data_IF_386008340875
#
_entry.id   IF_386008340875
#
_cell.length_a   1.000
_cell.length_b   1.000
_cell.length_c   1.000
_cell.angle_alpha   90.00
_cell.angle_beta   90.00
_cell.angle_gamma   90.00
#
_symmetry.space_group_name_H-M   'P 1'
#
loop_
_entity.id
_entity.type
_entity.pdbx_description
1 polymer ?
#
# COMPACT_ATOMS: atom_id res chain seq x y z
N UNK A 1 14.69 19.03 -53.17
CA UNK A 1 14.74 20.79 -53.59
C UNK A 1 15.29 21.37 -54.51
N UNK A 2 16.94 21.41 -54.82
CA UNK A 2 17.60 22.01 -55.44
C UNK A 2 17.63 21.48 -56.38
N UNK A 3 17.43 20.22 -56.55
CA UNK A 3 17.34 19.50 -58.01
C UNK A 3 15.43 20.11 -59.05
N UNK A 4 15.09 20.35 -57.89
CA UNK A 4 13.43 20.26 -58.26
C UNK A 4 13.34 21.88 -58.62
N UNK A 5 13.77 22.81 -57.67
CA UNK A 5 14.18 24.22 -58.02
C UNK A 5 14.54 24.47 -59.27
N UNK A 6 16.16 23.76 -59.53
CA UNK A 6 16.76 24.13 -61.41
C UNK A 6 15.96 23.61 -62.23
N UNK A 7 14.74 22.44 -62.09
CA UNK A 7 13.80 22.04 -63.28
C UNK A 7 13.41 23.09 -64.16
N UNK A 8 14.48 23.24 -65.32
CA UNK A 8 14.23 23.76 -66.88
C UNK A 8 12.68 23.23 -67.45
N UNK A 9 13.40 22.41 -68.59
CA UNK A 9 12.72 21.46 -69.18
C UNK A 9 13.45 20.09 -69.72
N UNK A 10 12.39 19.08 -70.69
CA UNK A 10 13.01 17.84 -70.55
C UNK A 10 14.11 18.16 -71.57
N UNK A 11 15.58 17.36 -71.87
CA UNK A 11 16.87 17.93 -72.31
C UNK A 11 17.43 18.51 -72.43
N UNK A 12 16.80 19.84 -70.89
CA UNK A 12 17.71 21.21 -70.84
C UNK A 12 18.99 21.05 -69.63
N UNK A 13 20.22 21.45 -69.68
CA UNK A 13 20.79 21.66 -68.63
C UNK A 13 20.55 22.17 -67.20
N UNK A 14 20.16 22.39 -66.45
CA UNK A 14 19.69 23.12 -65.32
C UNK A 14 20.11 23.85 -65.10
N UNK A 15 19.31 25.62 -64.71
CA UNK A 15 20.21 26.65 -64.89
C UNK A 15 19.67 26.84 -63.05
N UNK A 16 20.44 28.03 -62.52
CA UNK A 16 20.51 28.58 -61.43
C UNK A 16 19.15 29.13 -60.77
N UNK A 17 18.42 29.21 -59.97
CA UNK A 17 16.92 30.11 -59.52
C UNK A 17 16.25 30.59 -60.84
N UNK A 18 16.24 29.21 -61.72
CA UNK A 18 15.22 29.46 -62.90
C UNK A 18 13.90 29.55 -62.64
N UNK A 19 12.55 29.63 -61.63
CA UNK A 19 12.01 29.29 -60.88
C UNK A 19 11.71 29.64 -59.55
N UNK A 20 11.37 30.76 -59.03
CA UNK A 20 12.00 30.52 -57.53
C UNK A 20 10.17 30.46 -57.14
N UNK A 21 9.09 31.07 -57.40
CA UNK A 21 7.41 30.22 -57.47
C UNK A 21 8.19 28.64 -57.36
N UNK A 22 8.49 28.32 -57.50
CA UNK A 22 8.47 26.34 -57.45
C UNK A 22 8.52 26.12 -55.84
N UNK A 23 9.81 27.15 -55.10
CA UNK A 23 10.35 27.12 -53.74
C UNK A 23 8.91 27.24 -52.92
N UNK A 24 7.83 28.33 -53.35
CA UNK A 24 6.91 28.78 -52.35
C UNK A 24 6.10 27.66 -52.00
N UNK A 25 5.41 26.85 -53.46
CA UNK A 25 4.79 25.81 -53.51
C UNK A 25 5.18 24.70 -52.74
N UNK A 26 6.60 24.54 -52.64
CA UNK A 26 7.25 23.17 -51.66
C UNK A 26 7.15 23.46 -50.37
N UNK A 27 7.60 24.56 -49.71
CA UNK A 27 7.56 25.18 -48.48
C UNK A 27 5.89 25.01 -47.74
N UNK A 28 5.05 25.57 -49.00
CA UNK A 28 3.20 25.52 -48.49
C UNK A 28 2.87 24.23 -48.15
N UNK A 29 3.26 22.89 -49.29
CA UNK A 29 2.98 21.29 -49.43
C UNK A 29 3.86 21.06 -47.95
N UNK A 30 4.52 21.19 -47.77
CA UNK A 30 5.37 20.53 -46.43
C UNK A 30 4.83 21.31 -45.46
N UNK A 31 4.60 22.19 -45.29
CA UNK A 31 4.04 23.22 -44.16
C UNK A 31 2.72 22.63 -44.02
N UNK A 32 1.71 22.33 -44.92
CA UNK A 32 0.57 21.62 -44.59
C UNK A 32 0.46 19.94 -44.33
N UNK A 33 1.21 19.32 -44.99
CA UNK A 33 1.52 18.15 -44.90
C UNK A 33 1.91 17.45 -43.47
N UNK A 34 3.31 18.16 -43.11
CA UNK A 34 3.91 17.68 -41.46
C UNK A 34 3.04 18.55 -40.31
N UNK A 35 2.10 19.89 -40.90
CA UNK A 35 1.58 19.81 -39.90
C UNK A 35 0.00 18.53 -39.21
N UNK A 36 -0.56 18.63 -40.15
CA UNK A 36 -1.57 17.13 -40.35
C UNK A 36 -1.09 15.86 -39.67
N UNK A 37 0.60 15.57 -40.15
CA UNK A 37 0.99 14.40 -39.81
C UNK A 37 1.37 14.21 -38.39
N UNK A 38 1.83 15.80 -37.90
CA UNK A 38 2.01 15.62 -36.46
C UNK A 38 1.22 15.83 -35.53
N UNK A 39 -0.18 16.34 -36.11
CA UNK A 39 -1.40 16.40 -35.21
C UNK A 39 -2.05 15.17 -34.87
N UNK A 40 -2.29 14.59 -36.02
CA UNK A 40 -2.59 13.45 -36.53
C UNK A 40 -2.03 12.35 -35.47
N UNK A 41 -0.50 12.66 -35.09
CA UNK A 41 0.13 12.04 -34.68
C UNK A 41 0.15 11.60 -32.87
N UNK A 42 0.00 13.58 -32.40
CA UNK A 42 -0.22 13.86 -31.22
C UNK A 42 -1.72 13.30 -30.91
N UNK A 43 -2.64 13.65 -31.93
CA UNK A 43 -4.34 12.84 -31.54
C UNK A 43 -3.62 11.27 -30.89
N UNK A 44 -3.51 10.91 -31.95
CA UNK A 44 -3.20 9.16 -31.88
C UNK A 44 -2.42 8.69 -30.42
N UNK A 45 -1.53 9.49 -30.10
CA UNK A 45 -0.74 9.10 -28.89
C UNK A 45 -1.34 9.43 -27.95
N UNK A 46 -2.18 10.77 -27.59
CA UNK A 46 -2.62 11.34 -26.81
C UNK A 46 -3.81 10.37 -26.65
N UNK A 47 -4.65 9.82 -27.21
CA UNK A 47 -5.81 8.70 -27.38
C UNK A 47 -5.28 7.75 -26.33
N UNK A 48 -4.10 6.79 -27.02
CA UNK A 48 -4.00 5.84 -26.31
C UNK A 48 -3.37 5.77 -25.00
N UNK A 49 -2.83 6.93 -24.35
CA UNK A 49 -1.96 7.25 -23.18
C UNK A 49 -3.83 7.46 -22.26
N UNK A 50 -4.61 7.83 -23.02
CA UNK A 50 -5.63 8.35 -21.81
C UNK A 50 -6.44 6.46 -21.82
N UNK A 51 -6.45 6.06 -22.65
CA UNK A 51 -6.74 4.84 -22.72
C UNK A 51 -6.32 3.42 -21.71
N UNK A 52 -4.82 4.14 -21.73
CA UNK A 52 -4.17 3.34 -20.96
C UNK A 52 -4.45 3.47 -19.67
N UNK A 53 -4.37 5.00 -19.31
CA UNK A 53 -4.77 5.56 -17.62
C UNK A 53 -6.38 5.16 -17.08
N UNK A 54 -7.43 5.05 -18.11
CA UNK A 54 -9.02 4.90 -17.91
C UNK A 54 -8.71 3.34 -18.09
N UNK A 55 -8.06 2.13 -18.33
CA UNK A 55 -7.74 0.78 -18.06
C UNK A 55 -7.22 0.59 -17.02
N UNK A 56 -6.22 1.15 -16.25
CA UNK A 56 -5.35 1.09 -15.31
C UNK A 56 -6.38 1.61 -13.99
N UNK A 57 -6.95 2.29 -14.46
CA UNK A 57 -7.93 2.72 -13.24
C UNK A 57 -9.20 2.00 -13.24
N UNK A 58 -9.86 1.38 -14.30
CA UNK A 58 -10.92 0.73 -13.88
C UNK A 58 -9.68 -0.60 -13.33
N UNK A 59 -8.88 -1.53 -13.45
CA UNK A 59 -8.59 -2.78 -12.63
C UNK A 59 -8.12 -2.54 -11.82
N UNK A 60 -7.61 -1.24 -11.38
CA UNK A 60 -7.36 -1.11 -9.59
C UNK A 60 -8.14 -0.86 -9.09
N UNK A 61 -9.67 -0.40 -9.69
CA UNK A 61 -11.03 -0.21 -8.87
C UNK A 61 -11.52 -1.72 -8.79
N UNK A 62 -11.46 -2.32 -9.72
CA UNK A 62 -11.99 -3.75 -10.10
C UNK A 62 -11.33 -4.53 -8.51
N UNK A 63 -10.18 -4.54 -8.92
CA UNK A 63 -9.27 -5.25 -8.01
C UNK A 63 -9.46 -4.91 -6.26
N UNK A 64 -9.49 -3.67 -5.92
CA UNK A 64 -10.04 -3.32 -4.72
C UNK A 64 -11.52 -3.41 -4.56
N UNK A 65 -12.28 -3.72 -5.32
CA UNK A 65 -13.87 -4.00 -4.89
C UNK A 65 -13.84 -5.43 -5.03
N UNK A 66 -13.05 -6.22 -5.27
CA UNK A 66 -13.34 -7.88 -5.44
C UNK A 66 -12.17 -7.89 -4.31
N UNK A 67 -11.48 -7.41 -4.05
CA UNK A 67 -10.58 -7.39 -2.32
C UNK A 67 -11.79 -7.16 -1.10
N UNK A 68 -12.58 -6.27 -1.52
CA UNK A 68 -13.54 -5.91 -0.44
C UNK A 68 -14.41 -7.14 -0.54
N UNK A 69 -14.88 -7.39 -1.23
CA UNK A 69 -16.03 -8.18 -1.60
C UNK A 69 -15.58 -9.71 -0.62
N UNK A 70 -14.06 -10.19 -1.63
CA UNK A 70 -13.45 -11.47 -0.68
C UNK A 70 -13.68 -11.29 0.65
N UNK A 71 -13.15 -9.80 1.36
CA UNK A 71 -13.28 -9.33 3.14
C UNK A 71 -14.92 -9.70 3.74
N UNK A 72 -15.97 -9.56 3.20
CA UNK A 72 -17.25 -9.19 3.46
C UNK A 72 -17.99 -10.87 3.47
N UNK A 73 -17.26 -11.70 2.60
CA UNK A 73 -17.51 -13.41 2.22
C UNK A 73 -16.75 -14.11 3.42
N UNK A 74 -15.53 -13.79 3.71
CA UNK A 74 -14.86 -14.28 4.80
C UNK A 74 -15.78 -14.30 6.17
N UNK A 75 -16.13 -12.80 6.61
CA UNK A 75 -16.41 -12.18 7.37
C UNK A 75 -18.11 -13.05 7.72
N UNK A 76 -19.01 -13.07 6.90
CA UNK A 76 -20.50 -13.98 6.59
C UNK A 76 -19.89 -15.35 7.33
N UNK A 77 -19.07 -15.91 6.22
CA UNK A 77 -18.31 -17.65 6.56
C UNK A 77 -18.32 -17.41 7.93
N UNK A 78 -17.41 -17.00 8.76
CA UNK A 78 -17.12 -17.01 10.25
C UNK A 78 -18.48 -16.33 10.87
N UNK A 79 -19.05 -15.42 10.20
CA UNK A 79 -20.69 -15.46 11.40
C UNK A 79 -21.52 -16.51 11.63
N UNK A 80 -21.63 -16.99 10.15
CA UNK A 80 -22.24 -18.23 10.19
C UNK A 80 -21.82 -19.58 10.58
N UNK A 81 -20.80 -19.29 11.33
CA UNK A 81 -20.31 -20.50 12.32
C UNK A 81 -21.15 -19.85 13.46
N UNK A 82 -22.28 -20.98 14.31
CA UNK A 82 -22.45 -20.26 15.48
C UNK A 82 -21.35 -20.49 16.06
N UNK A 83 -20.70 -19.71 17.13
CA UNK A 83 -19.46 -19.66 17.87
C UNK A 83 -19.69 -21.39 18.87
N UNK A 84 -18.50 -21.75 18.57
CA UNK A 84 -18.92 -23.64 19.09
C UNK A 84 -18.85 -22.48 20.87
N UNK A 85 -19.24 -22.18 21.51
CA UNK A 85 -19.00 -21.76 22.82
C UNK A 85 -20.85 -21.49 23.38
N UNK A 86 -21.95 -21.73 21.92
CA UNK A 86 -23.38 -21.56 22.40
C UNK A 86 -23.71 -22.33 23.18
N UNK A 87 -23.30 -23.46 23.51
CA UNK A 87 -23.70 -25.03 24.01
C UNK A 87 -22.88 -25.26 25.34
N UNK A 88 -22.08 -24.07 25.73
CA UNK A 88 -21.69 -24.58 26.90
C UNK A 88 -22.22 -23.94 28.17
N UNK A 89 -22.11 -24.80 29.28
CA UNK A 89 -22.84 -24.85 31.04
C UNK A 89 -22.27 -23.23 31.49
N UNK A 90 -22.94 -22.87 32.18
CA UNK A 90 -23.48 -21.27 32.21
C UNK A 90 -22.19 -21.09 33.34
N UNK A 91 -21.37 -21.96 34.29
CA UNK A 91 -20.67 -21.95 35.26
C UNK A 91 -19.29 -21.64 34.34
N UNK A 92 -18.95 -22.55 33.45
CA UNK A 92 -17.77 -22.67 32.83
C UNK A 92 -17.85 -21.27 31.40
N UNK A 93 -18.73 -20.75 31.08
CA UNK A 93 -19.46 -19.55 29.93
C UNK A 93 -18.74 -18.14 31.58
N UNK A 94 -19.01 -18.52 32.27
CA UNK A 94 -18.87 -16.97 33.18
C UNK A 94 -17.47 -17.19 33.73
N UNK A 95 -17.01 -18.38 33.97
CA UNK A 95 -15.28 -18.30 34.04
C UNK A 95 -14.74 -17.93 32.69
N UNK A 96 -14.96 -18.16 31.84
CA UNK A 96 -14.31 -17.85 30.34
C UNK A 96 -14.86 -16.32 30.21
N UNK A 97 -15.59 -15.42 30.76
CA UNK A 97 -16.15 -14.39 30.46
C UNK A 97 -15.02 -13.02 31.40
N UNK A 98 -15.09 -13.44 32.90
CA UNK A 98 -14.31 -13.21 33.72
C UNK A 98 -12.75 -13.35 33.27
N UNK A 99 -12.43 -13.95 32.73
CA UNK A 99 -11.10 -14.58 32.19
C UNK A 99 -10.20 -13.76 30.88
N UNK A 100 -11.57 -14.02 30.24
CA UNK A 100 -10.92 -12.52 28.51
C UNK A 100 -11.70 -11.54 28.65
N UNK A 101 -11.94 -10.89 30.45
CA UNK A 101 -12.26 -10.05 30.25
C UNK A 101 -11.04 -8.86 30.59
N UNK A 102 -11.02 -7.42 29.83
CA UNK A 102 -9.40 -6.91 30.04
C UNK A 102 -9.29 -6.10 30.94
N UNK A 103 -10.25 -6.34 32.24
CA UNK A 103 -9.81 -5.91 33.38
C UNK A 103 -8.71 -6.64 34.04
N UNK A 104 -8.90 -8.57 33.91
CA UNK A 104 -8.37 -8.92 34.26
C UNK A 104 -6.85 -9.07 34.05
N UNK A 105 -6.80 -9.17 32.48
CA UNK A 105 -5.31 -9.03 31.67
C UNK A 105 -4.47 -7.90 32.50
N UNK A 106 -5.31 -7.14 32.53
CA UNK A 106 -4.53 -5.77 33.38
C UNK A 106 -4.23 -6.15 34.80
N UNK A 107 -5.22 -6.46 35.41
CA UNK A 107 -4.47 -6.95 37.09
C UNK A 107 -3.48 -7.96 36.40
N UNK A 108 -3.03 -8.78 36.00
CA UNK A 108 -1.93 -9.85 36.07
C UNK A 108 -0.94 -9.07 35.07
N UNK A 109 -1.22 -7.64 34.49
CA UNK A 109 0.37 -7.11 34.29
C UNK A 109 0.42 -6.29 35.42
N UNK A 110 -0.19 -5.96 35.80
CA UNK A 110 0.10 -5.03 37.52
C UNK A 110 0.42 -5.73 38.40
N UNK A 111 0.44 -7.16 38.67
CA UNK A 111 0.72 -7.80 39.37
C UNK A 111 2.47 -8.24 39.46
N UNK A 112 2.60 -8.79 37.51
CA UNK A 112 3.70 -9.25 36.91
C UNK A 112 5.18 -7.62 37.37
N UNK A 113 4.40 -6.36 36.52
CA UNK A 113 4.85 -5.20 37.17
C UNK A 113 5.62 -4.57 38.13
N UNK A 114 4.68 -4.94 39.55
CA UNK A 114 5.16 -4.73 40.66
C UNK A 114 6.16 -5.25 41.01
N UNK A 115 6.11 -7.05 40.51
CA UNK A 115 7.17 -8.04 40.94
C UNK A 115 8.43 -7.18 40.50
N UNK A 116 8.81 -7.16 38.71
CA UNK A 116 9.78 -6.61 38.48
C UNK A 116 10.21 -5.66 38.70
N UNK A 117 9.57 -4.07 39.26
CA UNK A 117 9.94 -3.36 40.25
C UNK A 117 10.68 -3.47 41.20
N UNK A 118 9.83 -4.37 42.12
CA UNK A 118 10.36 -4.62 43.60
C UNK A 118 12.00 -5.22 43.03
N UNK A 119 12.06 -6.30 41.84
CA UNK A 119 13.21 -6.58 41.86
C UNK A 119 14.43 -4.96 41.60
N UNK A 120 13.78 -4.82 40.86
CA UNK A 120 14.53 -3.42 39.48
C UNK A 120 14.84 -2.35 40.95
N UNK A 121 14.09 -2.63 41.98
CA UNK A 121 14.59 -1.50 43.13
C UNK A 121 15.71 -1.88 44.29
N UNK A 122 15.88 -3.35 44.06
CA UNK A 122 16.83 -3.71 44.82
C UNK A 122 18.44 -2.77 44.44
N UNK A 123 18.44 -1.82 45.06
CA UNK A 123 19.86 -1.13 45.44
C UNK A 123 20.86 -1.55 46.26
N UNK A 124 21.84 -1.58 45.68
CA UNK A 124 23.27 -2.09 46.97
C UNK A 124 23.11 -1.10 47.69
N UNK A 125 22.91 -1.20 49.14
CA UNK A 125 22.70 -0.51 50.15
C UNK A 125 21.53 0.37 50.44
N UNK A 126 20.51 -0.03 50.80
CA UNK A 126 18.76 0.27 51.52
C UNK A 126 18.65 -0.44 53.09
N UNK A 127 17.54 0.24 54.30
CA UNK A 127 17.74 0.15 55.69
C UNK A 127 16.72 -0.69 55.59
N UNK A 128 16.19 -0.84 57.31
CA UNK A 128 15.42 -2.48 57.32
C UNK A 128 13.63 -2.00 57.89
N UNK A 129 13.35 -1.79 56.39
CA UNK A 129 12.11 -1.83 56.35
C UNK A 129 11.32 -2.90 55.28
N UNK A 130 11.37 -3.80 56.35
CA UNK A 130 11.83 -5.34 56.30
C UNK A 130 10.61 -6.48 56.05
N UNK A 131 9.40 -6.14 55.61
CA UNK A 131 8.19 -6.74 55.86
C UNK A 131 8.01 -7.35 54.55
N UNK A 132 7.42 -6.08 53.15
CA UNK A 132 6.92 -6.35 52.43
C UNK A 132 7.97 -7.32 51.23
N UNK A 133 9.12 -6.47 51.30
CA UNK A 133 9.68 -7.04 50.46
C UNK A 133 10.70 -8.74 50.54
N UNK A 134 10.59 -9.38 51.85
CA UNK A 134 10.59 -10.31 52.45
C UNK A 134 9.81 -11.60 52.30
N UNK A 135 8.69 -11.11 52.32
CA UNK A 135 7.31 -11.91 51.28
C UNK A 135 7.98 -12.44 49.87
N UNK A 136 8.12 -11.65 48.93
CA UNK A 136 8.45 -11.66 47.72
C UNK A 136 9.49 -13.05 47.92
N UNK A 137 11.01 -12.31 48.87
CA UNK A 137 12.01 -12.83 48.65
C UNK A 137 11.94 -14.23 49.17
N UNK A 138 10.73 -14.68 50.03
CA UNK A 138 10.35 -16.52 50.80
C UNK A 138 9.83 -16.95 49.30
N UNK A 139 9.07 -16.15 48.84
CA UNK A 139 8.30 -17.25 47.42
C UNK A 139 9.44 -17.10 46.57
N UNK A 140 10.56 -16.47 46.90
CA UNK A 140 11.54 -16.31 45.46
C UNK A 140 12.51 -17.92 45.92
N UNK A 141 12.72 -17.60 47.25
CA UNK A 141 13.83 -19.00 47.50
C UNK A 141 13.06 -20.59 47.94
N UNK A 142 11.65 -20.45 47.83
CA UNK A 142 11.11 -21.54 47.80
C UNK A 142 10.71 -21.68 46.35
N UNK A 143 10.80 -21.39 45.76
CA UNK A 143 10.66 -21.71 44.46
C UNK A 143 11.93 -21.82 43.50
N UNK A 144 13.08 -21.25 43.73
CA UNK A 144 14.27 -22.07 43.82
C UNK A 144 14.93 -22.83 44.31
N UNK A 145 14.49 -23.17 45.30
CA UNK A 145 14.78 -25.14 45.78
C UNK A 145 14.14 -25.72 45.27
N UNK A 146 13.35 -25.98 44.92
CA UNK A 146 12.42 -26.91 43.97
C UNK A 146 12.79 -27.15 42.62
N UNK A 147 13.76 -26.51 42.10
CA UNK A 147 14.12 -26.87 41.18
C UNK A 147 16.73 -27.58 40.68
#
# INVERSE_FOLDING_TARGET
>A
MYNSINVVDVDMQSIRNYNEAKLVYFISFLLLVSFFVINMFVGVVVENFHKYRAEQQREEKARRTAKRAKKIERKKRRMSEIPYYAHFSPWRRHLHNICNSKYFDLIIAAVISLNVVTMSLEFYLMPPLKSVVSLSDFLIYYKGSFR
#
